data_IF_521411308824
#
_entry.id   IF_521411308824
#
_cell.length_a   1.000
_cell.length_b   1.000
_cell.length_c   1.000
_cell.angle_alpha   90.00
_cell.angle_beta   90.00
_cell.angle_gamma   90.00
#
_symmetry.space_group_name_H-M   'P 1'
#
loop_
_entity.id
_entity.type
_entity.pdbx_description
1 polymer ?
#
# COMPACT_ATOMS: atom_id res chain seq x y z
N UNK A 1 -5.42 2.20 -7.73
CA UNK A 1 -4.31 2.89 -6.86
C UNK A 1 -3.21 1.91 -6.66
N UNK A 2 -3.38 0.60 -6.71
CA UNK A 2 -1.81 -0.09 -6.69
C UNK A 2 -1.54 -0.46 -8.09
N UNK A 3 -1.58 -0.02 -8.84
CA UNK A 3 -1.26 0.34 -10.61
C UNK A 3 -0.61 1.61 -10.49
N UNK A 4 -0.82 2.69 -9.86
CA UNK A 4 -0.40 4.02 -10.96
C UNK A 4 0.98 4.27 -10.93
N UNK A 5 1.62 4.65 -12.16
CA UNK A 5 2.83 5.24 -12.16
C UNK A 5 3.35 5.82 -11.59
N UNK A 6 4.58 5.68 -10.69
CA UNK A 6 5.48 6.70 -9.93
C UNK A 6 5.06 6.42 -8.20
N UNK A 7 4.19 5.19 -8.07
CA UNK A 7 3.53 4.58 -6.62
C UNK A 7 4.58 4.31 -5.74
N UNK A 8 4.50 4.83 -4.86
CA UNK A 8 5.29 4.07 -3.46
C UNK A 8 4.35 3.94 -2.52
N UNK A 9 4.78 3.17 -1.82
CA UNK A 9 3.60 2.20 -0.62
C UNK A 9 4.04 2.78 0.63
N UNK A 10 4.19 3.27 1.65
CA UNK A 10 4.45 3.79 2.88
C UNK A 10 3.73 2.55 3.24
N UNK A 11 4.18 2.63 4.90
CA UNK A 11 3.14 2.01 5.99
C UNK A 11 1.94 2.90 6.33
N UNK A 12 1.05 2.61 6.27
CA UNK A 12 -0.13 3.77 6.30
C UNK A 12 -0.37 3.26 8.19
N UNK A 13 -0.81 4.28 8.37
CA UNK A 13 -0.59 4.33 10.02
C UNK A 13 -1.75 3.68 11.22
N UNK A 14 -2.91 3.52 10.24
CA UNK A 14 -4.08 3.36 11.03
C UNK A 14 -3.45 1.39 11.37
N UNK A 15 -2.87 1.12 10.23
CA UNK A 15 -2.33 -0.68 9.69
C UNK A 15 -1.47 -0.88 10.70
N UNK A 16 -0.09 0.40 10.54
CA UNK A 16 0.65 -0.24 11.78
C UNK A 16 0.15 -0.02 13.48
N UNK A 17 -0.67 0.83 13.70
CA UNK A 17 -1.44 0.81 14.93
C UNK A 17 -2.35 -0.49 15.56
N UNK A 18 -2.83 -0.73 14.37
CA UNK A 18 -3.90 -2.04 14.79
C UNK A 18 -3.47 -3.53 14.19
N UNK A 19 -2.34 -3.51 13.30
CA UNK A 19 -1.86 -4.48 12.48
C UNK A 19 -0.19 -5.00 12.22
N UNK A 20 0.86 -4.21 13.10
CA UNK A 20 1.66 -3.99 12.61
C UNK A 20 2.69 -5.45 12.40
N UNK A 21 1.99 -6.63 13.09
CA UNK A 21 3.27 -7.69 12.22
C UNK A 21 2.95 -7.61 11.26
N UNK A 22 1.17 -7.47 10.65
CA UNK A 22 1.07 -7.82 9.20
C UNK A 22 1.81 -7.05 7.90
N UNK A 23 1.73 -5.66 8.87
CA UNK A 23 2.96 -4.40 7.93
C UNK A 23 3.99 -5.00 7.81
N UNK A 24 4.59 -5.55 9.10
CA UNK A 24 6.11 -6.07 8.90
C UNK A 24 5.98 -6.92 8.05
N UNK A 25 5.43 -8.45 8.03
CA UNK A 25 5.83 -9.61 7.10
C UNK A 25 5.17 -8.99 5.82
N UNK A 26 4.02 -7.49 5.34
CA UNK A 26 4.04 -7.77 4.08
C UNK A 26 5.68 -6.53 3.06
N UNK A 27 6.15 -5.58 4.57
CA UNK A 27 7.36 -4.49 3.74
C UNK A 27 8.51 -5.86 3.82
N UNK A 28 8.72 -6.58 4.73
CA UNK A 28 9.46 -7.71 4.72
C UNK A 28 9.33 -8.55 3.50
N UNK A 29 8.25 -8.94 3.18
CA UNK A 29 7.93 -9.78 1.53
C UNK A 29 8.72 -9.25 0.45
N UNK A 30 8.18 -7.86 0.58
CA UNK A 30 8.75 -6.68 -0.85
C UNK A 30 10.12 -6.67 -1.21
N UNK A 31 10.24 -6.59 0.46
CA UNK A 31 12.18 -6.30 0.15
C UNK A 31 13.12 -7.49 -0.05
N UNK A 32 12.34 -8.74 0.15
CA UNK A 32 12.82 -9.99 0.20
C UNK A 32 12.67 -10.61 -1.32
N UNK A 33 11.38 -10.26 -1.98
CA UNK A 33 11.51 -10.35 -3.40
C UNK A 33 12.52 -9.15 -4.23
N UNK A 34 12.54 -8.08 -3.85
CA UNK A 34 13.24 -7.17 -4.74
C UNK A 34 12.54 -6.07 -4.98
N UNK A 35 11.40 -6.01 -4.53
CA UNK A 35 10.65 -4.84 -4.60
C UNK A 35 10.27 -3.40 -3.40
N UNK A 36 11.65 -3.53 -2.33
CA UNK A 36 11.81 -2.48 -1.32
C UNK A 36 11.27 -1.28 -1.99
N UNK A 37 12.30 -0.44 -3.36
CA UNK A 37 12.04 0.83 -3.87
C UNK A 37 10.35 1.24 -3.48
N UNK A 38 9.67 0.18 -4.00
CA UNK A 38 8.04 0.27 -4.06
C UNK A 38 7.70 0.63 -2.25
N UNK A 39 8.18 -0.53 -1.15
CA UNK A 39 7.96 -0.22 0.06
C UNK A 39 8.38 0.65 0.95
N UNK A 40 9.00 2.03 0.78
CA UNK A 40 9.92 2.48 1.69
C UNK A 40 9.41 1.85 3.25
N UNK A 41 10.51 1.57 4.00
CA UNK A 41 10.89 1.51 5.72
C UNK A 41 10.22 3.08 5.98
N UNK A 42 9.06 3.31 5.80
CA UNK A 42 8.71 4.83 7.04
C UNK A 42 6.97 4.50 6.89
N UNK A 43 6.75 5.37 7.95
CA UNK A 43 5.24 5.73 8.12
C UNK A 43 4.72 6.53 7.53
N UNK A 44 3.71 6.88 6.39
CA UNK A 44 2.72 7.64 5.92
C UNK A 44 1.63 8.41 6.19
N UNK A 45 0.70 8.54 5.55
CA UNK A 45 -0.11 8.71 6.48
C UNK A 45 -1.13 8.13 7.12
N UNK A 46 -2.37 8.37 7.69
CA UNK A 46 -3.17 7.71 8.43
C UNK A 46 -4.55 7.94 7.11
N UNK A 47 -4.86 6.57 7.21
CA UNK A 47 -6.32 6.68 6.24
C UNK A 47 -7.49 5.84 7.16
N UNK A 48 -8.67 6.19 6.89
CA UNK A 48 -10.06 5.75 7.64
C UNK A 48 -10.23 4.58 6.42
N UNK A 49 -10.55 3.67 6.32
CA UNK A 49 -11.19 2.85 5.01
C UNK A 49 -11.30 1.66 5.54
N UNK A 50 -11.65 0.37 5.02
CA UNK A 50 -12.11 -0.15 5.31
C UNK A 50 -11.68 -1.26 6.29
N UNK A 51 -10.65 -1.38 6.51
CA UNK A 51 -9.45 -2.17 7.12
C UNK A 51 -9.85 -1.53 8.93
N UNK A 52 -10.29 -0.27 9.01
CA UNK A 52 -10.91 0.22 10.62
C UNK A 52 -11.28 -0.24 11.26
N UNK A 53 -12.76 -0.72 10.91
CA UNK A 53 -13.82 -1.27 11.05
C UNK A 53 -13.16 -3.11 11.27
N UNK A 54 -13.10 -3.38 10.15
CA UNK A 54 -12.32 -4.89 10.24
C UNK A 54 -11.48 -5.01 11.65
N UNK A 55 -10.06 -4.23 12.17
CA UNK A 55 -9.25 -4.51 12.93
C UNK A 55 -10.31 -4.61 14.44
N UNK A 56 -11.24 -2.98 14.19
CA UNK A 56 -11.79 -2.64 15.63
C UNK A 56 -12.85 -3.81 16.25
N UNK A 57 -13.60 -4.20 15.21
CA UNK A 57 -14.74 -4.90 15.63
C UNK A 57 -15.05 -6.03 15.12
N UNK A 58 -14.28 -6.53 14.39
CA UNK A 58 -14.10 -8.37 14.02
C UNK A 58 -12.95 -8.71 14.92
N UNK A 59 -11.32 -8.08 15.20
CA UNK A 59 -10.67 -8.28 15.46
C UNK A 59 -9.96 -8.93 14.46
N UNK A 60 -9.48 -8.77 13.65
CA UNK A 60 -9.25 -9.44 12.19
C UNK A 60 -7.73 -8.43 11.88
N UNK A 61 -6.21 -8.83 12.35
CA UNK A 61 -5.55 -7.94 11.98
C UNK A 61 -5.73 -7.80 10.22
N UNK A 62 -5.84 -6.67 9.55
CA UNK A 62 -6.07 -6.13 8.85
C UNK A 62 -5.34 -4.92 8.29
N UNK A 63 -4.69 -4.93 7.27
CA UNK A 63 -3.94 -3.76 6.80
C UNK A 63 -4.12 -3.41 5.28
N UNK A 64 -3.91 -2.14 5.11
CA UNK A 64 -4.22 -0.97 3.90
C UNK A 64 -2.94 -0.99 2.89
N UNK A 65 -3.17 -1.47 1.82
CA UNK A 65 -1.81 -1.36 0.73
C UNK A 65 -2.19 -0.19 -0.10
N UNK A 66 -1.70 1.33 0.24
CA UNK A 66 -2.47 2.08 -0.24
C UNK A 66 -1.09 3.03 -0.54
N UNK A 67 -1.36 3.82 -1.94
CA UNK A 67 0.16 4.80 -2.59
C UNK A 67 0.08 6.21 -1.24
N UNK A 68 1.32 6.40 -1.07
CA UNK A 68 1.24 7.61 -0.92
C UNK A 68 2.61 8.59 -1.21
N UNK A 69 1.40 9.88 -1.63
CA UNK A 69 2.44 10.91 -3.07
C UNK A 69 2.59 12.00 -1.73
N UNK A 70 3.39 12.74 -1.01
CA UNK A 70 3.29 13.32 -0.01
C UNK A 70 4.13 14.61 -0.82
N UNK A 71 4.34 14.69 -1.76
CA UNK A 71 4.75 16.04 -2.42
C UNK A 71 3.47 16.33 -3.72
N UNK A 72 2.49 15.50 -3.54
CA UNK A 72 1.26 15.68 -4.79
C UNK A 72 0.29 16.71 -3.82
N UNK A 73 0.17 18.31 -4.67
CA UNK A 73 -0.84 18.82 -3.74
C UNK A 73 -2.11 18.60 -4.04
N UNK A 74 -2.18 17.82 -5.19
CA UNK A 74 -4.09 17.44 -5.44
C UNK A 74 -4.62 16.04 -4.69
N UNK A 75 -3.46 15.45 -3.97
CA UNK A 75 -3.91 14.19 -3.12
C UNK A 75 -2.46 13.43 -2.58
N UNK A 76 -2.93 12.65 -1.41
CA UNK A 76 -2.01 12.11 -1.06
C UNK A 76 -2.10 10.82 -1.54
N UNK A 77 -3.49 10.61 -2.26
CA UNK A 77 -3.63 9.19 -3.00
C UNK A 77 -3.14 9.39 -4.61
N UNK A 78 -2.20 10.58 -4.56
CA UNK A 78 -1.79 10.70 -6.19
C UNK A 78 -2.91 11.89 -7.18
N UNK A 79 -2.02 12.52 -8.02
CA UNK A 79 -2.61 12.99 -8.83
C UNK A 79 -3.43 12.33 -9.78
N UNK A 80 -3.99 11.59 -10.24
CA UNK A 80 -5.30 10.99 -10.55
C UNK A 80 -6.30 10.52 -9.83
N UNK A 81 -6.12 10.22 -8.22
CA UNK A 81 -6.87 9.85 -7.79
C UNK A 81 -8.30 10.66 -7.97
N UNK A 82 -9.47 9.81 -8.08
CA UNK A 82 -10.89 10.52 -8.02
C UNK A 82 -10.91 11.97 -9.10
N UNK A 83 -10.27 11.54 -10.12
CA UNK A 83 -10.73 12.68 -11.47
C UNK A 83 -10.70 11.52 -12.63
N UNK A 84 -10.91 12.82 -14.16
CA UNK A 84 -10.76 11.94 -15.24
C UNK A 84 -9.54 11.54 -15.39
N UNK A 85 -8.63 12.12 -14.86
CA UNK A 85 -7.23 11.20 -15.55
C UNK A 85 -7.31 10.09 -15.15
N UNK A 86 -7.57 9.34 -13.97
CA UNK A 86 -7.50 7.99 -13.37
C UNK A 86 -7.90 7.48 -14.79
N UNK A 87 -6.92 6.73 -15.29
CA UNK A 87 -7.19 5.71 -16.93
C UNK A 87 -6.10 4.97 -16.73
N UNK A 88 -5.88 3.95 -17.96
CA UNK A 88 -5.33 2.73 -18.26
C UNK A 88 -3.73 3.72 -18.46
N UNK A 89 -3.75 4.58 -19.06
CA UNK A 89 -2.36 5.23 -19.66
C UNK A 89 -1.39 5.49 -18.42
N UNK A 90 -2.32 5.81 -17.13
CA UNK A 90 -1.38 5.93 -16.16
C UNK A 90 -1.17 4.53 -15.07
N UNK A 91 -1.44 3.69 -15.77
CA UNK A 91 -1.26 2.20 -14.68
C UNK A 91 0.84 2.07 -15.17
N UNK A 92 0.97 1.73 -14.60
CA UNK A 92 2.50 1.12 -14.61
C UNK A 92 2.24 -0.13 -14.32
N UNK A 93 2.94 -1.54 -15.15
CA UNK A 93 3.09 -2.92 -15.09
C UNK A 93 4.05 -3.03 -14.16
N UNK A 94 4.72 -2.26 -13.51
CA UNK A 94 5.76 -2.51 -12.93
C UNK A 94 5.34 -2.66 -11.14
N UNK A 95 4.69 -1.29 -11.56
CA UNK A 95 4.12 -1.01 -9.90
C UNK A 95 3.12 -2.38 -9.74
N UNK A 96 2.04 -2.66 -10.73
CA UNK A 96 0.97 -4.13 -10.35
C UNK A 96 1.83 -4.89 -10.02
N UNK A 97 3.16 -5.42 -10.79
CA UNK A 97 4.37 -6.49 -10.79
C UNK A 97 4.60 -6.51 -8.85
N UNK A 98 4.96 -5.33 -8.51
CA UNK A 98 5.79 -4.95 -7.31
C UNK A 98 4.64 -5.27 -6.48
N UNK A 99 3.32 -5.18 -6.25
CA UNK A 99 2.17 -5.17 -5.59
C UNK A 99 2.05 -7.09 -5.48
N UNK A 100 1.32 -6.91 -6.77
CA UNK A 100 1.25 -8.55 -6.84
C UNK A 100 2.10 -9.60 -6.15
N UNK A 101 3.44 -9.40 -6.95
CA UNK A 101 4.49 -10.62 -6.42
C UNK A 101 5.05 -10.30 -4.87
N UNK A 102 4.81 -8.88 -4.13
CA UNK A 102 5.29 -9.15 -2.65
C UNK A 102 3.61 -9.26 -1.79
N UNK A 103 2.25 -9.65 -2.48
CA UNK A 103 1.38 -10.18 -1.87
C UNK A 103 1.21 -11.76 -2.17
N UNK A 104 2.06 -12.44 -3.36
CA UNK A 104 2.26 -13.77 -3.46
C UNK A 104 2.98 -14.48 -2.61
N UNK A 105 4.63 -13.31 -2.31
CA UNK A 105 5.69 -14.25 -1.29
C UNK A 105 5.26 -14.47 0.08
N UNK A 106 3.89 -13.24 0.65
CA UNK A 106 3.39 -13.26 1.47
C UNK A 106 2.95 -14.43 2.12
N UNK A 107 1.76 -14.61 1.14
CA UNK A 107 0.88 -15.85 0.86
C UNK A 107 1.69 -16.90 1.00
N UNK A 108 2.88 -17.61 0.24
CA UNK A 108 3.55 -18.40 0.21
C UNK A 108 4.77 -18.41 1.33
N UNK A 109 4.77 -17.72 2.04
CA UNK A 109 5.55 -17.35 3.75
C UNK A 109 5.01 -17.41 5.03
N UNK A 110 3.56 -17.62 4.71
CA UNK A 110 2.78 -17.75 6.02
C UNK A 110 3.11 -18.81 6.57
#
# INVERSE_FOLDING_TARGET
>A
MVGGEGAQFYREGMSVQFASDVVNRVWEAAKGAGFGSYFPDAVGGMVTDDHVPVNQFAGIPTIDIIPYYPDCQQSSFGPTWHTVNDTMEHIDKNTLLAVGQTVIQVLYTL
#
